data_IF_454517095566
#
_entry.id   IF_454517095566
#
_cell.length_a   1.000
_cell.length_b   1.000
_cell.length_c   1.000
_cell.angle_alpha   90.00
_cell.angle_beta   90.00
_cell.angle_gamma   90.00
#
_symmetry.space_group_name_H-M   'P 1'
#
loop_
_entity.id
_entity.type
_entity.pdbx_description
1 polymer ?
#
# COMPACT_ATOMS: atom_id res chain seq x y z
N UNK A 1 6.28 10.53 -6.62
CA UNK A 1 7.25 11.04 -5.89
C UNK A 1 9.03 10.30 -5.89
N UNK A 2 9.81 10.84 -5.91
CA UNK A 2 11.34 10.59 -6.22
C UNK A 2 11.97 10.35 -4.65
N UNK A 3 12.09 9.47 -4.47
CA UNK A 3 12.86 8.58 -3.47
C UNK A 3 15.03 8.27 -3.58
N UNK A 4 15.44 9.89 -2.58
CA UNK A 4 16.80 9.57 -2.60
C UNK A 4 17.42 9.67 -1.10
N UNK A 5 18.50 10.11 -1.61
CA UNK A 5 19.47 9.95 -0.21
C UNK A 5 19.33 11.10 0.78
N UNK A 6 18.80 12.36 0.28
CA UNK A 6 18.57 13.71 0.75
C UNK A 6 16.94 14.24 1.22
N UNK A 7 16.26 12.91 0.73
CA UNK A 7 14.45 12.23 1.11
C UNK A 7 14.22 12.64 2.87
N UNK A 8 15.38 11.47 3.18
CA UNK A 8 15.53 11.58 4.91
C UNK A 8 15.90 12.78 5.20
N UNK A 9 16.86 13.54 4.96
CA UNK A 9 17.07 14.52 6.20
C UNK A 9 16.07 16.17 5.75
N UNK A 10 15.46 15.98 4.28
CA UNK A 10 14.08 16.96 4.05
C UNK A 10 13.21 16.72 4.74
N UNK A 11 12.57 15.42 4.79
CA UNK A 11 11.65 15.19 6.01
C UNK A 11 12.05 15.50 7.31
N UNK A 12 13.22 14.96 8.01
CA UNK A 12 13.79 15.40 9.34
C UNK A 12 13.37 17.22 9.40
N UNK A 13 13.92 17.68 8.65
CA UNK A 13 14.10 19.54 8.66
C UNK A 13 12.69 19.51 8.11
N UNK A 14 11.54 18.92 7.89
CA UNK A 14 10.46 19.88 7.47
C UNK A 14 9.81 19.14 8.79
N UNK A 15 9.70 18.33 9.43
CA UNK A 15 9.14 17.54 11.13
C UNK A 15 9.72 18.73 11.68
N UNK A 16 11.09 18.82 11.58
CA UNK A 16 11.76 19.84 12.84
C UNK A 16 10.66 21.49 12.85
N UNK A 17 10.38 21.76 11.50
CA UNK A 17 9.66 23.19 11.38
C UNK A 17 8.29 22.96 11.67
N UNK A 18 7.53 22.12 11.39
CA UNK A 18 6.34 21.49 11.78
C UNK A 18 6.21 21.55 13.41
N UNK A 19 6.92 20.93 14.28
CA UNK A 19 7.18 20.74 15.90
C UNK A 19 8.02 22.00 16.06
N UNK A 20 8.19 23.14 15.45
CA UNK A 20 8.89 24.08 16.43
C UNK A 20 7.54 25.45 16.61
N UNK A 21 7.67 25.51 17.83
CA UNK A 21 6.86 26.32 18.70
C UNK A 21 6.72 27.33 17.88
N UNK A 22 7.72 28.32 17.49
CA UNK A 22 7.73 29.54 17.44
C UNK A 22 7.73 30.41 15.78
N UNK A 23 7.95 28.79 15.50
CA UNK A 23 8.09 28.90 13.50
C UNK A 23 6.02 29.22 12.53
N UNK A 24 5.22 29.10 13.59
CA UNK A 24 4.20 29.67 12.88
C UNK A 24 3.58 28.80 12.73
N UNK A 25 3.95 27.28 11.91
CA UNK A 25 3.13 26.47 11.20
C UNK A 25 2.17 25.31 12.55
N UNK A 26 1.36 25.73 13.02
CA UNK A 26 0.71 24.78 13.71
C UNK A 26 0.23 23.99 13.45
N UNK A 27 0.91 22.73 12.34
CA UNK A 27 0.32 22.09 12.06
C UNK A 27 0.62 20.59 11.91
N UNK A 28 0.27 19.59 11.88
CA UNK A 28 0.52 18.34 11.42
C UNK A 28 0.49 17.37 10.05
N UNK A 29 0.37 18.27 9.13
CA UNK A 29 0.34 18.28 7.98
C UNK A 29 1.31 17.22 6.97
N UNK A 30 2.42 17.58 7.47
CA UNK A 30 4.11 17.16 7.14
C UNK A 30 4.12 15.56 7.84
N UNK A 31 4.13 15.46 9.23
CA UNK A 31 4.46 14.20 9.65
C UNK A 31 3.05 13.63 9.42
N UNK A 32 1.84 13.77 8.99
CA UNK A 32 0.84 13.01 9.27
C UNK A 32 0.68 12.70 7.58
N UNK A 33 1.36 13.51 6.57
CA UNK A 33 1.74 12.98 5.12
C UNK A 33 2.77 11.62 5.23
N UNK A 34 4.02 11.61 6.24
CA UNK A 34 4.81 11.02 6.58
C UNK A 34 4.67 9.72 7.29
N UNK A 35 3.61 9.84 7.85
CA UNK A 35 2.49 8.49 8.56
C UNK A 35 1.96 8.25 7.39
N UNK A 36 0.92 8.24 6.54
CA UNK A 36 0.55 8.14 5.02
C UNK A 36 0.93 7.15 3.99
N UNK A 37 2.73 7.78 4.02
CA UNK A 37 3.71 6.87 3.59
C UNK A 37 4.40 5.68 3.81
N UNK A 38 4.61 5.82 5.34
CA UNK A 38 4.62 4.69 6.01
C UNK A 38 3.35 3.78 5.75
N UNK A 39 2.45 4.19 6.45
CA UNK A 39 1.10 3.13 5.95
C UNK A 39 1.44 2.50 4.69
N UNK A 40 1.50 3.42 3.23
CA UNK A 40 1.41 2.38 1.80
C UNK A 40 2.99 1.60 1.70
N UNK A 41 4.02 2.18 2.31
CA UNK A 41 5.06 1.47 2.27
C UNK A 41 5.96 0.84 3.36
N UNK A 42 5.23 -0.04 3.86
CA UNK A 42 5.80 -1.04 5.06
C UNK A 42 6.66 -2.01 4.45
N UNK A 43 6.66 -2.61 2.99
CA UNK A 43 7.54 -3.78 2.92
C UNK A 43 8.14 -3.18 0.76
N UNK A 44 9.48 -4.30 0.87
CA UNK A 44 9.93 -3.77 -0.66
C UNK A 44 9.09 -4.17 -2.06
N UNK A 45 7.80 -5.04 -1.29
CA UNK A 45 7.18 -5.14 -2.25
C UNK A 45 6.16 -4.31 -2.50
N UNK A 46 5.44 -3.44 -1.44
CA UNK A 46 4.68 -2.15 -1.62
C UNK A 46 6.19 -1.62 -2.54
N UNK A 47 6.79 -0.81 -2.71
CA UNK A 47 7.60 0.10 -3.26
C UNK A 47 7.64 -0.77 -4.53
N UNK A 48 8.37 -1.96 -5.05
CA UNK A 48 7.94 -2.61 -6.40
C UNK A 48 6.71 -2.14 -7.09
N UNK A 49 5.56 -2.72 -6.41
CA UNK A 49 4.14 -2.04 -7.07
C UNK A 49 4.09 -0.51 -7.27
N UNK A 50 4.45 0.35 -6.39
CA UNK A 50 4.17 1.98 -6.92
C UNK A 50 5.32 2.19 -7.55
N UNK A 51 6.38 1.77 -7.77
CA UNK A 51 7.29 2.11 -8.56
C UNK A 51 6.76 1.60 -10.44
N UNK A 52 5.95 -0.17 -10.29
CA UNK A 52 5.23 -0.50 -11.38
C UNK A 52 4.10 0.29 -12.08
N UNK A 53 3.54 1.37 -11.29
CA UNK A 53 2.77 2.09 -11.49
C UNK A 53 2.64 3.28 -11.55
N UNK A 54 4.13 4.09 -11.55
CA UNK A 54 5.10 4.85 -11.75
C UNK A 54 4.85 6.23 -11.08
N UNK A 55 4.29 5.33 -9.57
CA UNK A 55 3.89 6.45 -8.65
C UNK A 55 5.27 6.91 -7.73
N UNK A 56 5.95 5.66 -7.27
CA UNK A 56 7.45 6.34 -7.17
C UNK A 56 8.68 5.89 -8.15
N UNK A 57 9.22 6.78 -7.75
CA UNK A 57 10.67 6.45 -8.45
C UNK A 57 12.28 6.20 -7.40
N UNK A 58 12.68 5.25 -7.37
CA UNK A 58 13.51 5.26 -6.83
C UNK A 58 14.90 5.26 -7.06
N UNK A 59 15.76 6.20 -6.43
CA UNK A 59 16.91 6.65 -6.52
C UNK A 59 17.60 6.73 -5.39
N UNK A 60 17.38 5.65 -4.47
CA UNK A 60 17.95 5.18 -3.04
C UNK A 60 18.67 4.08 -3.14
N UNK A 61 18.14 2.96 -4.11
CA UNK A 61 19.45 1.72 -4.62
C UNK A 61 18.00 0.71 -5.09
N UNK A 62 18.12 0.03 -3.29
CA UNK A 62 17.26 -0.54 -3.74
C UNK A 62 15.28 -0.85 -2.94
N UNK A 63 14.68 -1.50 -3.38
CA UNK A 63 13.20 -1.34 -3.01
C UNK A 63 12.79 -1.20 -0.99
N UNK A 64 13.88 -2.22 -0.43
CA UNK A 64 14.06 -2.67 0.96
C UNK A 64 15.01 -1.33 1.17
N UNK A 65 15.28 -0.75 1.13
CA UNK A 65 15.59 0.76 1.90
C UNK A 65 15.09 2.24 1.46
N UNK A 66 14.38 1.89 0.65
CA UNK A 66 12.94 3.04 0.39
C UNK A 66 11.91 2.37 2.06
N UNK A 67 11.85 1.07 1.83
CA UNK A 67 10.88 0.87 3.05
C UNK A 67 11.02 0.92 4.35
N UNK A 68 12.42 0.78 4.43
CA UNK A 68 13.33 0.98 5.65
C UNK A 68 13.60 2.28 5.89
N UNK A 69 13.83 3.03 4.87
CA UNK A 69 13.44 5.01 4.68
C UNK A 69 12.21 5.26 5.62
N UNK A 70 11.28 4.66 5.04
CA UNK A 70 9.67 5.38 5.59
C UNK A 70 9.65 4.36 7.15
N UNK A 71 9.47 3.37 7.43
CA UNK A 71 9.43 2.83 8.75
C UNK A 71 10.54 3.67 9.90
N UNK A 72 11.69 4.13 9.25
CA UNK A 72 12.54 4.48 10.01
C UNK A 72 12.02 6.05 10.40
N UNK A 73 11.86 6.56 9.40
CA UNK A 73 11.07 8.20 9.89
C UNK A 73 9.76 8.23 10.91
N UNK A 74 9.05 7.23 10.59
CA UNK A 74 7.67 7.03 11.60
C UNK A 74 7.81 6.46 13.04
N UNK A 75 9.80 5.31 13.17
CA UNK A 75 9.75 5.01 14.59
C UNK A 75 9.25 5.50 15.87
N UNK A 76 9.78 6.96 15.85
CA UNK A 76 9.05 7.82 16.70
C UNK A 76 8.42 8.82 16.75
N UNK A 77 7.68 8.66 15.54
CA UNK A 77 6.44 9.96 15.39
C UNK A 77 4.95 8.86 16.72
N UNK A 78 4.51 9.52 16.93
CA UNK A 78 3.14 9.67 17.50
C UNK A 78 2.57 10.46 16.40
N UNK A 79 1.53 9.78 15.64
CA UNK A 79 0.93 10.66 14.58
C UNK A 79 -0.35 11.24 15.07
N UNK A 80 -0.77 12.74 14.48
CA UNK A 80 -2.30 12.80 15.32
C UNK A 80 -3.23 12.18 14.15
N UNK A 81 -3.96 11.09 14.85
CA UNK A 81 -4.69 10.27 14.13
C UNK A 81 -6.04 10.96 13.34
N UNK A 82 -6.09 12.17 13.64
CA UNK A 82 -7.46 13.14 13.03
C UNK A 82 -6.73 13.88 12.02
N UNK A 83 -5.60 13.90 11.56
CA UNK A 83 -5.05 14.87 10.46
C UNK A 83 -5.36 14.61 8.83
N UNK A 84 -5.27 13.08 8.72
CA UNK A 84 -5.42 12.64 7.34
C UNK A 84 -6.32 11.46 7.73
N UNK A 85 -7.33 11.42 8.67
CA UNK A 85 -8.23 10.33 8.79
C UNK A 85 -9.20 10.56 7.89
N UNK A 86 -9.54 11.79 7.07
CA UNK A 86 -10.41 11.89 6.41
C UNK A 86 -9.83 11.30 4.95
N UNK A 87 -8.79 11.27 4.15
CA UNK A 87 -7.76 10.80 3.17
C UNK A 87 -7.62 9.75 3.28
N UNK A 88 -7.36 9.14 4.46
CA UNK A 88 -6.79 7.71 5.18
C UNK A 88 -8.47 6.58 4.54
N UNK A 89 -9.76 7.09 4.98
CA UNK A 89 -11.01 6.65 4.92
C UNK A 89 -11.32 6.58 3.65
N UNK A 90 -11.38 7.86 2.83
CA UNK A 90 -11.72 8.17 1.66
C UNK A 90 -10.81 6.74 0.49
N UNK A 91 -9.44 6.62 1.12
CA UNK A 91 -8.98 5.90 0.01
C UNK A 91 -9.21 4.29 0.85
N UNK A 92 -9.27 4.46 1.80
CA UNK A 92 -10.13 2.73 1.83
C UNK A 92 -11.12 2.30 1.67
N UNK A 93 -12.25 3.48 1.52
CA UNK A 93 -13.55 3.41 0.53
C UNK A 93 -13.30 3.19 -0.19
N UNK A 94 -12.98 4.04 -0.65
CA UNK A 94 -12.33 3.47 -2.76
C UNK A 94 -11.79 2.44 -3.12
N UNK A 95 -10.62 2.23 -2.39
CA UNK A 95 -9.87 0.41 -2.68
C UNK A 95 -11.35 -0.39 -2.16
N UNK A 96 -12.13 -0.58 -1.14
CA UNK A 96 -13.10 -1.56 -1.09
C UNK A 96 -14.26 -1.08 -1.94
N UNK A 97 -14.77 -0.21 -2.26
CA UNK A 97 -15.73 0.08 -3.71
C UNK A 97 -15.16 -0.31 -4.78
N UNK A 98 -13.49 -0.66 -5.29
CA UNK A 98 -13.17 -0.85 -6.45
C UNK A 98 -13.23 -2.53 -6.24
N UNK A 99 -12.87 -2.86 -5.09
CA UNK A 99 -12.49 -4.07 -4.88
C UNK A 99 -14.53 -5.09 -5.07
N UNK A 100 -14.88 -4.45 -4.23
CA UNK A 100 -16.48 -5.01 -4.50
C UNK A 100 -16.96 -4.96 -6.17
N UNK A 101 -16.50 -3.75 -6.66
CA UNK A 101 -17.23 -3.76 -7.81
C UNK A 101 -16.24 -5.18 -9.15
N UNK A 102 -14.97 -5.16 -8.66
CA UNK A 102 -14.11 -6.08 -9.39
C UNK A 102 -14.67 -7.58 -8.86
N UNK A 103 -14.87 -8.30 -7.62
CA UNK A 103 -15.76 -9.18 -7.18
C UNK A 103 -16.95 -9.63 -7.98
N UNK A 104 -17.76 -8.30 -8.00
CA UNK A 104 -19.03 -8.02 -8.15
C UNK A 104 -19.21 -8.52 -10.04
N UNK A 105 -18.20 -8.11 -10.74
CA UNK A 105 -17.89 -8.25 -11.83
C UNK A 105 -17.61 -9.32 -12.81
N UNK A 106 -16.64 -10.01 -11.60
CA UNK A 106 -16.01 -11.45 -11.70
C UNK A 106 -17.10 -12.60 -11.66
N UNK A 107 -17.86 -12.35 -10.82
CA UNK A 107 -19.10 -13.32 -10.24
C UNK A 107 -20.30 -13.07 -11.20
N UNK A 108 -20.40 -11.48 -12.14
CA UNK A 108 -21.02 -11.45 -13.22
C UNK A 108 -20.99 -12.29 -14.32
N UNK A 109 -19.54 -12.37 -14.56
CA UNK A 109 -18.85 -12.47 -15.95
C UNK A 109 -18.47 -13.83 -16.24
N UNK A 110 -17.95 -14.68 -14.75
CA UNK A 110 -17.53 -15.77 -14.45
C UNK A 110 -18.32 -16.93 -14.09
N UNK A 111 -19.01 -16.53 -12.67
CA UNK A 111 -19.64 -16.99 -11.91
C UNK A 111 -21.36 -16.74 -11.80
N UNK A 112 -22.07 -16.68 -13.21
CA UNK A 112 -23.32 -16.03 -13.08
C UNK A 112 -23.95 -17.11 -13.31
N UNK A 113 -23.35 -18.33 -13.52
CA UNK A 113 -24.38 -19.58 -12.95
C UNK A 113 -23.72 -20.55 -12.45
N UNK A 114 -24.51 -21.07 -11.36
CA UNK A 114 -24.26 -21.81 -10.14
C UNK A 114 -23.05 -22.99 -10.94
N UNK A 115 -23.45 -23.57 -12.39
CA UNK A 115 -23.13 -24.08 -13.55
C UNK A 115 -21.60 -24.09 -13.47
N UNK A 116 -21.00 -23.18 -13.83
CA UNK A 116 -19.86 -22.35 -14.20
C UNK A 116 -18.85 -22.24 -12.93
N UNK A 117 -19.39 -22.47 -11.74
CA UNK A 117 -18.65 -22.64 -10.23
C UNK A 117 -18.32 -23.91 -10.18
N UNK A 118 -19.34 -24.81 -10.10
CA UNK A 118 -19.64 -26.12 -10.32
C UNK A 118 -18.46 -27.21 -11.31
N UNK A 119 -18.85 -26.54 -12.38
CA UNK A 119 -17.63 -26.85 -13.49
C UNK A 119 -15.74 -26.16 -13.38
N UNK A 120 -15.69 -25.34 -12.61
CA UNK A 120 -14.28 -24.87 -12.09
C UNK A 120 -13.77 -25.31 -11.19
N UNK A 121 -14.17 -25.79 -10.17
CA UNK A 121 -14.43 -26.53 -9.11
C UNK A 121 -13.79 -27.93 -9.18
N UNK A 122 -14.85 -28.51 -10.05
CA UNK A 122 -14.78 -29.54 -10.78
C UNK A 122 -13.59 -30.70 -11.63
N UNK A 123 -13.53 -29.33 -12.39
CA UNK A 123 -11.70 -29.27 -13.17
C UNK A 123 -10.43 -29.33 -12.39
N UNK A 124 -11.03 -28.37 -11.23
CA UNK A 124 -9.69 -28.40 -10.43
C UNK A 124 -9.26 -29.43 -9.46
N UNK A 125 -10.38 -30.12 -9.06
CA UNK A 125 -10.19 -31.05 -7.81
C UNK A 125 -9.93 -32.38 -9.28
N UNK A 126 -10.12 -32.45 -10.10
CA UNK A 126 -9.53 -33.31 -11.29
C UNK A 126 -8.28 -33.24 -11.38
N UNK A 127 -7.84 -32.04 -12.05
CA UNK A 127 -6.37 -31.84 -11.89
C UNK A 127 -5.32 -32.27 -10.68
N UNK A 128 -5.69 -32.11 -9.68
CA UNK A 128 -5.28 -32.43 -8.24
C UNK A 128 -4.93 -33.81 -8.10
N UNK A 129 -6.19 -34.65 -8.12
CA UNK A 129 -6.24 -36.01 -8.56
C UNK A 129 -5.27 -36.90 -9.38
N UNK A 130 -5.36 -35.99 -10.75
CA UNK A 130 -4.65 -36.68 -11.81
C UNK A 130 -3.16 -35.90 -11.08
N UNK A 131 -2.66 -35.43 -10.59
CA UNK A 131 -1.66 -34.88 -10.02
C UNK A 131 -1.11 -36.32 -9.27
N UNK A 132 -1.85 -36.33 -8.05
CA UNK A 132 -1.65 -37.07 -7.18
C UNK A 132 -1.27 -38.84 -7.89
N UNK A 133 -2.67 -38.84 -8.92
CA UNK A 133 -2.43 -40.38 -9.39
C UNK A 133 -0.79 -40.34 -10.27
N UNK A 134 -0.20 -39.45 -10.90
CA UNK A 134 1.03 -39.48 -12.01
C UNK A 134 1.98 -39.33 -11.15
N UNK A 135 1.58 -38.97 -9.41
CA UNK A 135 3.39 -39.06 -8.75
C UNK A 135 3.71 -39.95 -8.14
N UNK A 136 2.69 -41.26 -8.80
CA UNK A 136 2.72 -42.57 -7.61
C UNK A 136 2.96 -43.57 -9.11
#
# INVERSE_FOLDING_TARGET
MIVNDSTKSNFLNLMALEMDPEGGTRGYDVISYICLLDDLIDHADDVRELRSKGILINCLGSDQQVADLFNELTTNLTPNPNAYRDTITGIHNHLKKSFKVSIARANYTHFNTPWSFIATFAATLGLGFSAVQAFK
#
